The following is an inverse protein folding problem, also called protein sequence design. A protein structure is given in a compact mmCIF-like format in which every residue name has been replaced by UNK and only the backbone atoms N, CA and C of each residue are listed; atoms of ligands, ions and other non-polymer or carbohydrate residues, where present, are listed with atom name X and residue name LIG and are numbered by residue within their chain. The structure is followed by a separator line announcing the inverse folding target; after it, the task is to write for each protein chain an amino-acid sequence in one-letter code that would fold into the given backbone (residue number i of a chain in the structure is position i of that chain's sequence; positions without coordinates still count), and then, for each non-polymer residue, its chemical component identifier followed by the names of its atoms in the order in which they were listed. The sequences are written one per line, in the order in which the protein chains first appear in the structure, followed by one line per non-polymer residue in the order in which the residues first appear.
data_IF_909538450561
#
_entry.id   IF_909538450561
#
_cell.length_a   1.000
_cell.length_b   1.000
_cell.length_c   1.000
_cell.angle_alpha   90.00
_cell.angle_beta   90.00
_cell.angle_gamma   90.00
#
_symmetry.space_group_name_H-M   'P 1'
#
loop_
_entity.id
_entity.type
_entity.pdbx_description
1 polymer ?
#
# COMPACT_ATOMS: atom_id res chain seq x y z
N UNK A 1 15.89 60.37 40.24
CA UNK A 1 14.79 60.08 41.18
C UNK A 1 14.20 58.98 40.53
N UNK A 2 14.24 57.66 40.85
CA UNK A 2 13.79 56.19 40.63
C UNK A 2 12.47 56.36 40.48
N UNK A 3 11.66 55.91 39.96
CA UNK A 3 10.45 55.25 39.94
C UNK A 3 9.95 54.43 38.74
N UNK A 4 10.78 52.93 39.66
CA UNK A 4 10.05 51.97 38.70
C UNK A 4 8.64 51.32 39.04
N UNK A 5 8.09 51.21 37.54
CA UNK A 5 6.63 50.62 37.31
C UNK A 5 6.98 49.70 36.34
N UNK A 6 7.42 48.09 36.70
CA UNK A 6 7.38 46.97 36.49
C UNK A 6 5.78 46.60 36.51
N UNK A 7 5.06 46.53 35.56
CA UNK A 7 3.64 45.90 35.24
C UNK A 7 4.09 44.75 35.18
N UNK A 8 4.04 43.52 35.88
CA UNK A 8 4.03 41.88 35.78
C UNK A 8 3.24 41.68 34.14
N UNK A 9 4.51 41.22 33.08
CA UNK A 9 4.24 40.69 32.41
C UNK A 9 4.59 39.06 32.61
N UNK A 10 3.66 38.29 33.45
CA UNK A 10 4.19 37.32 33.50
C UNK A 10 3.05 36.02 33.86
N UNK A 11 1.89 36.87 32.99
CA UNK A 11 1.02 35.59 32.87
C UNK A 11 0.68 35.09 31.63
N UNK A 12 1.23 35.29 30.65
CA UNK A 12 1.07 34.98 29.11
C UNK A 12 1.88 33.75 28.96
N UNK A 13 2.36 33.38 29.68
CA UNK A 13 3.24 31.89 29.47
C UNK A 13 2.41 30.56 29.66
N UNK A 14 1.01 31.10 30.25
CA UNK A 14 0.64 29.23 30.65
C UNK A 14 -0.54 28.99 29.11
N UNK A 15 -0.20 29.00 27.76
CA UNK A 15 -0.55 28.77 26.93
C UNK A 15 0.18 29.09 25.74
N UNK A 16 1.17 27.78 25.75
CA UNK A 16 2.00 27.13 24.38
C UNK A 16 1.72 27.35 23.48
N UNK A 17 0.45 27.30 23.13
CA UNK A 17 -0.38 26.96 22.12
C UNK A 17 -0.76 28.39 21.44
N UNK A 18 -1.28 29.57 22.52
CA UNK A 18 -1.34 31.03 22.01
C UNK A 18 -0.02 31.63 21.71
N UNK A 19 0.89 31.03 21.77
CA UNK A 19 2.51 31.53 21.49
C UNK A 19 2.68 31.42 19.87
N UNK A 20 2.17 29.63 19.62
CA UNK A 20 2.51 29.19 18.46
C UNK A 20 1.38 29.90 17.19
N UNK A 21 0.25 30.17 18.05
CA UNK A 21 -0.85 30.96 17.24
C UNK A 21 -0.41 32.54 16.65
N UNK A 22 0.09 33.09 17.76
CA UNK A 22 0.63 34.44 17.28
C UNK A 22 2.23 34.12 15.82
N UNK A 23 2.86 33.23 16.49
CA UNK A 23 4.01 32.86 15.37
C UNK A 23 3.31 32.48 13.61
N UNK A 24 2.35 31.36 14.10
CA UNK A 24 2.11 31.16 12.43
C UNK A 24 1.24 32.22 11.72
N UNK A 25 0.97 33.08 12.60
CA UNK A 25 0.08 34.35 11.95
C UNK A 25 0.87 35.39 11.57
N UNK A 26 1.79 36.02 12.17
CA UNK A 26 2.72 36.67 12.00
C UNK A 26 3.68 35.85 11.08
N UNK A 27 4.26 34.67 10.55
CA UNK A 27 4.84 34.25 9.56
C UNK A 27 3.73 33.94 8.33
N UNK A 28 2.59 34.00 8.50
CA UNK A 28 1.75 34.16 7.19
C UNK A 28 1.45 32.66 7.05
N UNK A 29 1.52 31.75 7.93
CA UNK A 29 1.41 30.63 7.99
C UNK A 29 0.07 30.36 7.94
N UNK A 30 -0.94 30.45 7.23
CA UNK A 30 -2.67 30.51 7.46
C UNK A 30 -3.16 28.88 7.67
N UNK A 31 -2.20 27.91 6.79
CA UNK A 31 -2.50 26.96 6.69
C UNK A 31 -2.35 25.83 7.65
N UNK A 32 -0.98 26.13 8.32
CA UNK A 32 -0.54 25.95 9.25
C UNK A 32 -1.63 25.95 10.59
N UNK A 33 -1.52 27.12 10.58
CA UNK A 33 -2.67 27.89 11.72
C UNK A 33 -3.63 27.15 11.69
N UNK A 34 -4.22 26.88 10.86
CA UNK A 34 -5.81 26.30 10.71
C UNK A 34 -5.69 25.00 10.95
N UNK A 35 -4.32 24.10 10.35
CA UNK A 35 -3.91 22.55 10.69
C UNK A 35 -3.69 22.32 12.61
N UNK A 36 -3.18 23.67 12.87
CA UNK A 36 -2.54 23.77 14.32
C UNK A 36 -4.19 23.54 15.19
N UNK A 37 -5.04 24.97 14.71
CA UNK A 37 -6.34 24.66 15.54
C UNK A 37 -7.22 23.60 15.94
N UNK A 38 -7.32 23.14 14.10
CA UNK A 38 -7.94 21.61 14.35
C UNK A 38 -7.56 20.65 15.22
N UNK A 39 -6.36 20.27 14.76
CA UNK A 39 -5.58 19.02 16.28
C UNK A 39 -5.68 19.38 17.29
N UNK A 40 -5.74 20.82 18.08
CA UNK A 40 -5.49 21.41 19.13
C UNK A 40 -7.12 21.24 19.86
N UNK A 41 -8.19 21.07 19.07
CA UNK A 41 -9.17 20.61 18.95
C UNK A 41 -9.75 19.66 18.99
N UNK A 42 -9.15 18.22 18.52
CA UNK A 42 -8.65 17.29 18.14
C UNK A 42 -8.28 16.51 19.64
N UNK A 43 -7.43 17.15 19.93
CA UNK A 43 -6.53 16.73 21.50
C UNK A 43 -6.93 17.37 22.16
N UNK A 44 -8.43 17.97 22.44
CA UNK A 44 -8.85 18.52 23.51
C UNK A 44 -9.86 17.45 24.45
N UNK A 45 -10.08 16.92 25.38
CA UNK A 45 -10.93 15.53 25.60
C UNK A 45 -12.55 15.87 26.13
N UNK A 46 -12.01 17.27 26.76
CA UNK A 46 -13.27 17.77 27.56
C UNK A 46 -13.82 18.17 26.66
N UNK A 47 -13.38 19.02 25.42
CA UNK A 47 -14.62 19.10 24.19
C UNK A 47 -14.85 18.75 23.15
N UNK A 48 -14.47 17.63 23.36
CA UNK A 48 -14.95 16.20 23.10
C UNK A 48 -16.01 15.73 24.14
N UNK A 49 -16.33 15.61 25.22
CA UNK A 49 -16.79 15.04 25.82
C UNK A 49 -18.35 15.58 26.17
N UNK A 50 -18.12 17.29 25.79
CA UNK A 50 -19.08 18.38 26.06
C UNK A 50 -19.96 18.19 24.84
N UNK A 51 -19.25 18.84 23.62
CA UNK A 51 -19.39 18.99 22.33
C UNK A 51 -20.12 17.91 21.48
N UNK A 52 -19.38 16.97 21.33
CA UNK A 52 -19.33 16.32 20.17
C UNK A 52 -20.85 15.14 20.59
N UNK A 53 -21.33 14.65 21.95
CA UNK A 53 -22.70 13.98 21.91
C UNK A 53 -23.82 14.74 21.71
N UNK A 54 -23.85 16.31 22.03
CA UNK A 54 -25.12 16.74 21.38
C UNK A 54 -25.01 17.62 20.24
N UNK A 55 -23.76 17.56 19.50
CA UNK A 55 -23.56 17.48 17.86
C UNK A 55 -24.47 16.32 17.19
N UNK A 56 -23.92 15.26 18.03
CA UNK A 56 -24.47 13.35 17.60
C UNK A 56 -25.80 13.53 17.40
N UNK A 57 -26.12 14.37 18.76
CA UNK A 57 -27.48 13.90 18.63
C UNK A 57 -28.76 14.76 17.53
N UNK A 58 -28.08 16.22 17.25
CA UNK A 58 -29.07 16.87 16.53
C UNK A 58 -28.16 16.14 15.05
N UNK A 59 -27.35 15.86 14.92
CA UNK A 59 -27.15 15.21 13.41
C UNK A 59 -27.84 13.72 13.20
N UNK A 60 -28.09 12.95 14.52
CA UNK A 60 -29.22 11.68 14.39
C UNK A 60 -30.55 12.44 14.19
N UNK A 61 -30.70 13.16 15.03
CA UNK A 61 -32.26 14.34 14.55
C UNK A 61 -32.47 14.60 13.51
N UNK A 62 -31.78 15.03 12.62
CA UNK A 62 -31.57 15.88 11.33
C UNK A 62 -31.63 14.26 10.67
N UNK A 63 -30.93 13.10 10.47
CA UNK A 63 -31.16 12.36 9.85
C UNK A 63 -32.53 10.91 9.87
N UNK A 64 -32.96 11.62 11.30
CA UNK A 64 -34.39 11.00 11.59
C UNK A 64 -35.17 11.76 10.51
N UNK A 65 -35.05 13.32 10.77
CA UNK A 65 -36.29 14.16 9.38
C UNK A 65 -35.59 13.97 8.15
N UNK A 66 -34.80 13.35 7.56
CA UNK A 66 -34.54 13.31 6.43
C UNK A 66 -35.41 12.45 5.44
N UNK A 67 -36.39 12.94 5.02
CA UNK A 67 -37.30 12.17 4.17
C UNK A 67 -36.73 11.41 3.28
N UNK A 68 -37.53 10.21 3.37
CA UNK A 68 -36.59 8.61 2.23
C UNK A 68 -37.03 9.51 0.83
N UNK A 69 -36.63 10.05 0.12
CA UNK A 69 -36.55 10.60 -1.03
C UNK A 69 -35.88 9.32 -1.64
N UNK A 70 -36.76 8.54 -2.90
CA UNK A 70 -36.33 7.66 -3.49
C UNK A 70 -34.68 7.84 -4.47
N UNK A 71 -33.79 7.43 -4.64
CA UNK A 71 -31.95 7.33 -4.83
C UNK A 71 -32.34 7.88 -6.07
N UNK A 72 -33.28 8.48 -7.17
CA UNK A 72 -33.62 8.75 -8.36
C UNK A 72 -33.70 10.19 -8.49
N UNK A 73 -34.56 10.82 -7.26
CA UNK A 73 -34.70 12.15 -7.07
C UNK A 73 -33.76 12.73 -6.27
N UNK A 74 -32.65 12.11 -5.67
CA UNK A 74 -31.25 12.66 -5.10
C UNK A 74 -30.33 12.98 -5.94
N UNK A 75 -30.48 12.53 -7.13
CA UNK A 75 -29.46 12.44 -8.72
C UNK A 75 -29.90 13.81 -9.41
N UNK A 76 -31.45 14.35 -9.01
CA UNK A 76 -31.66 15.34 -9.92
C UNK A 76 -31.08 16.81 -9.29
N UNK A 77 -31.18 16.59 -7.85
CA UNK A 77 -30.77 17.88 -6.73
C UNK A 77 -29.23 17.91 -6.92
N UNK A 78 -28.31 16.93 -7.28
CA UNK A 78 -27.11 17.73 -7.01
C UNK A 78 -26.63 17.55 -8.76
N UNK A 79 -27.72 16.91 -9.65
CA UNK A 79 -27.05 17.31 -11.20
C UNK A 79 -27.86 19.21 -11.64
N UNK A 80 -28.38 19.99 -11.10
CA UNK A 80 -29.35 21.11 -11.51
C UNK A 80 -28.28 22.43 -12.05
N UNK A 81 -27.22 22.09 -11.60
CA UNK A 81 -26.06 23.53 -11.76
C UNK A 81 -25.22 22.33 -12.38
N UNK A 82 -25.07 21.56 -12.93
CA UNK A 82 -24.14 20.35 -14.04
C UNK A 82 -24.02 20.86 -15.17
N UNK A 83 -23.55 21.53 -15.72
CA UNK A 83 -23.10 21.68 -17.54
C UNK A 83 -23.41 20.67 -18.40
N UNK A 84 -24.61 20.75 -18.90
CA UNK A 84 -25.05 19.59 -19.86
C UNK A 84 -23.90 19.12 -20.13
N UNK A 85 -23.78 17.06 -20.21
CA UNK A 85 -22.66 16.56 -20.55
C UNK A 85 -22.35 16.73 -21.82
N UNK A 86 -22.95 17.08 -23.18
CA UNK A 86 -22.25 17.44 -23.94
C UNK A 86 -21.54 19.00 -24.05
N UNK A 87 -21.70 19.54 -22.93
CA UNK A 87 -20.58 21.07 -23.00
C UNK A 87 -19.17 20.28 -21.98
N UNK A 88 -19.36 19.47 -21.36
CA UNK A 88 -18.44 18.53 -20.56
C UNK A 88 -17.02 17.84 -21.71
N UNK A 89 -17.98 16.79 -22.14
CA UNK A 89 -17.49 16.28 -23.41
C UNK A 89 -16.98 17.15 -24.63
N UNK A 90 -17.57 18.09 -25.24
CA UNK A 90 -16.75 19.01 -25.99
C UNK A 90 -15.96 19.46 -25.12
N UNK A 91 -15.56 20.24 -23.92
CA UNK A 91 -14.03 20.94 -23.29
C UNK A 91 -12.88 19.80 -23.42
N UNK A 92 -13.64 18.71 -23.04
CA UNK A 92 -12.50 17.46 -22.71
C UNK A 92 -12.30 17.07 -23.89
N UNK A 93 -13.16 16.82 -24.99
CA UNK A 93 -12.27 16.72 -26.55
C UNK A 93 -11.32 17.76 -27.31
N UNK A 94 -11.85 18.70 -26.72
CA UNK A 94 -11.29 20.12 -27.14
C UNK A 94 -10.00 20.12 -26.78
N UNK A 95 -9.81 19.70 -24.96
CA UNK A 95 -8.35 19.84 -24.49
C UNK A 95 -7.80 18.32 -25.37
N UNK A 96 -7.95 17.69 -25.23
CA UNK A 96 -7.39 16.30 -25.80
C UNK A 96 -6.74 16.72 -27.21
N UNK A 97 -7.77 17.32 -28.48
CA UNK A 97 -7.51 17.37 -29.56
C UNK A 97 -6.05 18.85 -29.72
N UNK A 98 -6.37 19.75 -28.49
CA UNK A 98 -5.33 20.78 -28.40
C UNK A 98 -4.20 20.19 -27.86
N UNK A 99 -4.08 19.06 -27.10
CA UNK A 99 -3.12 18.52 -26.07
C UNK A 99 -2.46 17.25 -27.46
N UNK A 100 -3.18 17.20 -28.14
CA UNK A 100 -2.46 16.01 -29.85
C UNK A 100 -1.90 17.06 -30.51
N UNK A 101 -2.43 18.04 -30.97
CA UNK A 101 -1.53 19.40 -31.56
C UNK A 101 -0.66 19.47 -31.19
N UNK A 102 -0.28 19.72 -30.04
CA UNK A 102 0.69 20.62 -29.26
C UNK A 102 1.44 19.45 -29.34
N UNK A 103 1.52 18.16 -29.35
CA UNK A 103 2.50 16.85 -29.00
C UNK A 103 2.82 16.57 -30.81
N UNK A 104 1.88 16.92 -31.58
CA UNK A 104 2.41 16.39 -33.00
C UNK A 104 3.29 17.55 -33.34
N UNK A 105 3.05 19.13 -33.09
CA UNK A 105 3.83 20.34 -33.81
C UNK A 105 5.24 20.35 -32.81
N UNK A 106 5.15 19.62 -31.55
CA UNK A 106 6.48 19.52 -30.60
C UNK A 106 7.53 18.16 -31.43
N UNK A 107 6.34 17.34 -31.90
CA UNK A 107 7.36 15.99 -32.50
C UNK A 107 7.97 16.38 -33.66
N UNK A 108 6.80 17.18 -34.69
CA UNK A 108 7.01 17.44 -36.07
C UNK A 108 8.18 18.61 -35.97
N UNK A 109 8.61 19.80 -34.80
CA UNK A 109 9.38 20.69 -34.66
C UNK A 109 11.01 19.82 -34.31
N UNK A 110 11.08 18.40 -34.00
CA UNK A 110 11.89 18.33 -33.26
C UNK A 110 12.50 16.81 -33.76
N UNK A 111 11.58 15.90 -34.60
CA UNK A 111 11.90 14.66 -35.45
C UNK A 111 12.19 14.59 -36.65
N UNK A 112 11.31 16.02 -37.30
CA UNK A 112 11.47 16.31 -38.76
C UNK A 112 11.83 17.71 -39.44
N UNK A 113 12.90 17.65 -40.74
CA UNK A 113 13.51 18.80 -40.99
C UNK A 113 12.09 19.81 -41.97
N UNK A 114 11.88 21.39 -41.57
CA UNK A 114 10.81 21.57 -42.57
C UNK A 114 11.23 20.97 -43.68
N UNK A 115 10.04 21.44 -44.49
CA UNK A 115 9.92 21.31 -46.19
C UNK A 115 10.93 21.91 -46.62
N UNK A 116 11.95 21.96 -47.05
CA UNK A 116 12.69 22.42 -48.33
C UNK A 116 12.77 21.41 -49.61
N UNK A 117 12.35 22.00 -50.88
CA UNK A 117 11.82 21.22 -51.72
C UNK A 117 12.37 19.72 -52.34
N UNK A 118 13.74 19.93 -51.38
CA UNK A 118 14.37 18.09 -51.89
C UNK A 118 14.13 17.11 -51.86
N UNK A 119 12.81 16.80 -50.57
CA UNK A 119 13.21 15.62 -50.41
C UNK A 119 10.89 14.90 -50.42
N UNK A 120 11.03 14.39 -51.56
CA UNK A 120 10.00 13.80 -51.89
C UNK A 120 9.63 12.49 -50.99
N UNK A 121 10.34 12.26 -49.88
CA UNK A 121 10.02 11.50 -48.79
C UNK A 121 8.99 11.26 -48.14
N UNK A 122 8.18 10.57 -47.88
CA UNK A 122 7.05 10.74 -46.81
C UNK A 122 7.01 11.39 -45.13
N UNK A 123 8.79 10.83 -44.69
CA UNK A 123 9.27 11.31 -43.83
C UNK A 123 10.60 11.21 -44.13
N UNK A 124 10.86 12.98 -43.74
CA UNK A 124 12.10 13.13 -43.41
C UNK A 124 12.96 13.59 -42.38
N UNK A 125 13.06 12.74 -41.82
CA UNK A 125 13.72 12.79 -40.05
C UNK A 125 14.97 13.31 -39.97
N UNK A 126 15.04 14.09 -39.17
CA UNK A 126 16.00 14.93 -38.37
C UNK A 126 17.12 14.20 -38.14
N UNK A 127 18.47 13.70 -38.43
CA UNK A 127 19.51 13.36 -37.83
C UNK A 127 19.36 13.80 -36.17
N UNK A 128 19.46 13.26 -35.30
CA UNK A 128 19.32 13.22 -33.87
C UNK A 128 20.76 12.86 -33.80
N UNK A 129 21.12 14.43 -32.96
CA UNK A 129 22.51 14.29 -31.94
C UNK A 129 22.06 13.42 -31.01
N UNK A 130 22.60 12.04 -30.39
CA UNK A 130 22.64 11.18 -29.76
C UNK A 130 23.27 11.67 -28.24
N UNK A 131 24.45 12.36 -28.64
CA UNK A 131 25.15 13.23 -27.42
C UNK A 131 24.36 14.54 -26.70
N UNK A 132 23.93 15.14 -27.15
CA UNK A 132 22.61 16.40 -26.10
C UNK A 132 21.94 15.83 -26.31
N UNK A 133 21.07 14.51 -26.46
CA UNK A 133 19.38 13.59 -26.32
C UNK A 133 20.06 12.38 -25.05
N UNK A 134 21.20 12.12 -25.26
CA UNK A 134 21.23 11.26 -24.01
C UNK A 134 21.35 12.16 -22.75
N UNK A 135 20.26 12.15 -21.97
CA UNK A 135 20.70 12.54 -20.56
C UNK A 135 20.47 11.33 -20.42
N UNK A 136 21.52 11.26 -19.89
CA UNK A 136 22.19 9.88 -19.07
C UNK A 136 21.42 10.49 -17.47
N UNK A 137 20.49 9.81 -17.52
CA UNK A 137 19.69 9.63 -16.22
C UNK A 137 20.66 8.54 -15.56
N UNK A 138 21.69 9.27 -14.85
CA UNK A 138 22.27 8.15 -13.90
C UNK A 138 22.12 7.84 -12.32
N UNK A 139 20.98 7.19 -12.42
CA UNK A 139 20.19 6.71 -11.25
C UNK A 139 21.76 6.06 -10.41
N UNK A 140 22.30 6.45 -9.82
CA UNK A 140 23.29 5.55 -8.90
C UNK A 140 22.27 4.71 -7.97
N UNK A 141 22.11 3.37 -8.49
CA UNK A 141 21.70 2.13 -7.80
C UNK A 141 23.33 1.91 -7.37
N UNK A 142 23.62 2.14 -6.38
CA UNK A 142 24.40 1.30 -5.37
C UNK A 142 24.05 0.00 -5.22
N UNK A 143 23.36 -0.68 -5.78
CA UNK A 143 22.79 -1.75 -6.11
C UNK A 143 22.49 -2.26 -7.55
N UNK A 144 24.20 -2.54 -7.85
CA UNK A 144 24.12 -3.21 -9.10
C UNK A 144 24.37 -4.93 -9.01
N UNK A 145 23.76 -5.78 -9.90
CA UNK A 145 23.67 -7.53 -9.75
C UNK A 145 25.02 -7.92 -9.49
N UNK A 146 26.41 -7.03 -9.61
CA UNK A 146 27.64 -7.66 -9.50
C UNK A 146 27.77 -7.42 -7.79
N UNK A 147 27.02 -6.72 -6.83
CA UNK A 147 27.07 -6.87 -5.24
C UNK A 147 26.74 -8.46 -4.83
N UNK A 148 25.98 -9.44 -5.35
CA UNK A 148 25.64 -10.76 -4.92
C UNK A 148 26.49 -11.49 -4.80
N UNK A 149 27.33 -11.41 -5.78
CA UNK A 149 28.58 -12.64 -5.45
C UNK A 149 30.20 -12.29 -5.01
N UNK A 150 30.26 -11.22 -4.59
CA UNK A 150 31.30 -10.92 -3.54
C UNK A 150 30.67 -10.71 -2.29
N UNK A 151 31.21 -11.99 -1.40
CA UNK A 151 31.13 -12.11 -0.38
C UNK A 151 32.08 -11.32 0.57
N UNK A 152 31.67 -10.03 1.21
CA UNK A 152 32.53 -9.17 2.14
C UNK A 152 31.60 -9.12 3.46
N UNK A 153 32.32 -9.39 4.46
CA UNK A 153 31.75 -9.34 5.74
C UNK A 153 31.42 -8.36 6.46
N UNK A 154 30.55 -8.08 7.28
CA UNK A 154 29.72 -7.25 8.37
C UNK A 154 29.58 -5.91 8.07
N UNK A 155 28.42 -5.44 8.29
CA UNK A 155 27.78 -4.05 9.31
C UNK A 155 27.62 -2.81 8.60
N UNK A 156 25.96 -3.39 8.44
CA UNK A 156 24.45 -2.34 8.77
C UNK A 156 23.66 -2.50 8.07
N UNK A 157 22.37 -3.56 8.35
CA UNK A 157 21.40 -4.12 7.97
C UNK A 157 20.77 -2.96 8.47
N UNK A 158 19.95 -2.22 7.45
CA UNK A 158 18.81 -1.58 7.93
C UNK A 158 18.01 -1.69 6.93
N UNK A 159 16.79 -2.12 7.76
CA UNK A 159 15.16 -2.51 7.22
C UNK A 159 14.53 -3.06 5.74
N UNK A 160 14.46 -3.90 5.09
CA UNK A 160 13.77 -4.18 4.45
C UNK A 160 12.38 -4.56 5.15
N UNK A 161 11.78 -3.85 5.67
CA UNK A 161 10.23 -3.33 5.34
C UNK A 161 9.49 -4.89 4.97
N UNK A 162 9.01 -5.87 5.35
CA UNK A 162 7.84 -6.27 6.45
C UNK A 162 6.70 -5.38 5.26
N UNK A 163 6.50 -6.66 4.76
CA UNK A 163 4.86 -6.84 3.75
C UNK A 163 3.96 -6.41 5.08
N UNK A 164 2.95 -5.81 4.76
CA UNK A 164 1.96 -5.29 5.59
C UNK A 164 0.86 -6.73 6.35
N UNK A 165 0.94 -7.34 4.55
CA UNK A 165 0.59 -8.50 5.26
C UNK A 165 0.93 -9.71 6.29
N UNK A 166 2.08 -9.75 6.63
CA UNK A 166 3.36 -10.56 7.47
C UNK A 166 2.68 -9.89 8.96
N UNK A 167 2.79 -8.48 9.15
CA UNK A 167 1.93 -8.07 10.41
C UNK A 167 0.82 -8.09 10.67
N UNK A 168 -0.34 -8.12 9.67
CA UNK A 168 -1.84 -8.55 10.01
C UNK A 168 -1.46 -10.02 10.75
N UNK A 169 -0.92 -11.15 9.56
CA UNK A 169 -0.87 -12.35 10.17
C UNK A 169 -0.47 -12.56 11.85
N UNK A 170 0.56 -11.94 11.93
CA UNK A 170 1.40 -11.84 13.22
C UNK A 170 0.14 -11.40 14.45
N UNK A 171 -0.47 -10.45 14.49
CA UNK A 171 -1.56 -9.57 14.75
C UNK A 171 -2.50 -10.58 14.98
N UNK A 172 -2.95 -11.04 13.95
CA UNK A 172 -4.17 -12.56 14.10
C UNK A 172 -3.64 -13.77 15.06
N UNK A 173 -2.73 -14.00 15.09
CA UNK A 173 -1.70 -14.75 15.80
C UNK A 173 -1.82 -14.15 17.37
N UNK A 174 -1.14 -13.43 17.52
CA UNK A 174 -1.27 -12.60 18.72
C UNK A 174 -2.59 -12.62 19.71
N UNK A 175 -3.56 -12.55 18.41
CA UNK A 175 -5.35 -12.80 19.03
C UNK A 175 -5.33 -13.49 19.42
N UNK A 176 -5.57 -14.48 18.53
CA UNK A 176 -5.32 -16.14 18.71
C UNK A 176 -4.50 -16.50 19.98
N UNK A 177 -3.70 -16.63 20.13
CA UNK A 177 -3.04 -16.69 21.09
C UNK A 177 -2.98 -16.00 22.71
N UNK A 178 -4.00 -15.11 22.71
CA UNK A 178 -4.18 -13.96 23.65
C UNK A 178 -3.42 -13.17 23.98
N UNK A 179 -2.58 -13.30 23.34
CA UNK A 179 -0.50 -12.29 23.89
C UNK A 179 -1.02 -11.03 23.79
N UNK A 180 -0.31 -10.03 24.44
CA UNK A 180 -0.52 -8.75 25.16
C UNK A 180 0.70 -8.29 25.77
N UNK A 181 1.30 -7.51 24.80
CA UNK A 181 2.61 -7.10 25.30
C UNK A 181 3.23 -5.58 25.78
N UNK A 182 2.90 -5.37 27.27
CA UNK A 182 3.64 -4.40 27.99
C UNK A 182 4.95 -3.69 27.91
N UNK A 183 5.15 -2.54 28.33
CA UNK A 183 4.59 -1.62 27.77
C UNK A 183 4.07 -1.55 25.94
N UNK A 184 4.96 -1.92 25.38
CA UNK A 184 4.88 -1.83 23.70
C UNK A 184 5.26 -3.13 23.04
N UNK A 185 4.49 -3.29 21.98
CA UNK A 185 5.35 -4.69 21.39
C UNK A 185 6.61 -4.18 20.56
N UNK A 186 7.04 -5.53 20.84
CA UNK A 186 8.36 -5.71 20.29
C UNK A 186 8.45 -5.10 18.61
N UNK A 187 9.51 -4.19 18.30
CA UNK A 187 9.69 -3.28 17.13
C UNK A 187 10.25 -4.19 16.12
N UNK A 188 10.81 -5.39 16.15
CA UNK A 188 11.19 -6.28 15.10
C UNK A 188 10.43 -7.49 15.14
N UNK A 189 10.13 -7.53 13.90
CA UNK A 189 9.09 -9.13 13.83
C UNK A 189 9.91 -10.74 13.90
N UNK A 190 11.12 -10.64 13.69
CA UNK A 190 11.90 -11.34 14.71
C UNK A 190 11.87 -12.09 16.16
N UNK A 191 11.85 -10.89 16.49
CA UNK A 191 11.49 -10.36 18.06
C UNK A 191 10.20 -10.79 18.45
N UNK A 192 9.06 -10.75 18.04
CA UNK A 192 7.54 -11.05 17.92
C UNK A 192 7.50 -12.76 17.58
N UNK A 193 7.99 -13.07 16.58
CA UNK A 193 8.09 -14.48 16.46
C UNK A 193 8.58 -14.97 17.65
N UNK A 194 10.17 -14.57 17.97
CA UNK A 194 10.69 -15.24 19.21
C UNK A 194 9.43 -15.44 20.80
N UNK A 195 8.82 -14.17 20.88
CA UNK A 195 8.15 -14.07 22.07
C UNK A 195 6.83 -14.91 21.98
N UNK A 196 6.26 -14.72 20.37
CA UNK A 196 5.29 -15.89 20.30
C UNK A 196 5.96 -17.62 20.55
N UNK A 197 6.46 -18.11 19.84
CA UNK A 197 7.30 -19.43 20.15
C UNK A 197 7.76 -19.77 21.71
N UNK A 198 8.36 -18.70 22.55
CA UNK A 198 8.55 -18.85 23.95
C UNK A 198 6.86 -18.93 24.66
N UNK A 199 6.04 -18.22 24.32
CA UNK A 199 4.99 -18.61 24.55
C UNK A 199 4.26 -20.00 24.53
N UNK A 200 4.17 -20.24 22.91
CA UNK A 200 3.83 -21.95 22.81
C UNK A 200 4.50 -22.57 23.72
N UNK A 201 5.95 -22.38 24.02
CA UNK A 201 6.85 -23.43 24.69
C UNK A 201 6.28 -23.48 26.47
N UNK A 202 5.65 -22.31 26.64
CA UNK A 202 5.56 -22.07 27.92
C UNK A 202 4.29 -22.48 28.23
N UNK A 203 2.73 -22.26 27.07
CA UNK A 203 2.15 -23.14 27.24
C UNK A 203 1.93 -24.96 27.05
N UNK A 204 2.75 -25.54 26.54
CA UNK A 204 3.60 -26.73 26.29
C UNK A 204 3.94 -27.31 27.83
N UNK A 205 4.52 -26.01 28.46
CA UNK A 205 5.19 -26.91 29.69
C UNK A 205 4.11 -26.92 30.81
N UNK A 206 3.45 -26.23 30.96
CA UNK A 206 2.50 -25.61 32.15
C UNK A 206 1.27 -25.97 32.14
N UNK A 207 1.06 -26.04 30.55
CA UNK A 207 -0.34 -26.81 30.94
C UNK A 207 -0.16 -27.94 29.30
N UNK A 208 0.41 -29.07 29.63
CA UNK A 208 0.31 -29.97 28.53
C UNK A 208 -0.99 -30.89 28.41
N UNK A 209 -2.06 -31.04 29.23
CA UNK A 209 -3.27 -31.47 28.30
C UNK A 209 -3.87 -30.71 27.69
N UNK A 210 -3.63 -29.31 27.55
CA UNK A 210 -4.28 -28.10 26.87
C UNK A 210 -3.65 -28.29 25.83
N UNK A 211 -2.57 -27.95 25.57
CA UNK A 211 -1.31 -28.11 24.41
C UNK A 211 -2.00 -29.33 23.47
N UNK A 212 -1.72 -30.81 24.07
CA UNK A 212 -1.88 -31.60 23.50
C UNK A 212 -3.45 -31.56 23.18
N UNK A 213 -4.22 -31.31 23.21
CA UNK A 213 -5.61 -30.83 22.09
C UNK A 213 -5.85 -30.00 21.15
N UNK A 214 -4.80 -28.51 21.22
CA UNK A 214 -4.69 -27.89 20.24
C UNK A 214 -3.82 -27.96 19.63
N UNK A 215 -2.66 -28.34 19.74
CA UNK A 215 -1.39 -28.39 19.11
C UNK A 215 -1.23 -29.80 18.66
N UNK A 216 -0.41 -29.59 17.29
CA UNK A 216 -0.12 -31.02 16.75
C UNK A 216 1.55 -31.62 17.43
N UNK A 217 1.44 -32.20 18.48
CA UNK A 217 2.72 -32.83 19.36
C UNK A 217 3.37 -33.73 18.82
N UNK A 218 4.40 -34.67 18.59
CA UNK A 218 4.97 -35.10 18.43
C UNK A 218 4.85 -36.41 18.94
N UNK A 219 4.19 -37.90 18.05
CA UNK A 219 3.81 -38.89 19.05
C UNK A 219 2.31 -38.94 19.32
N UNK A 220 2.06 -37.93 18.70
CA UNK A 220 0.16 -37.71 19.42
C UNK A 220 -0.35 -39.07 19.25
N UNK A 221 -0.92 -39.64 20.33
CA UNK A 221 -1.48 -41.09 19.86
C UNK A 221 -3.36 -40.89 20.51
N UNK A 222 -3.41 -39.85 21.23
CA UNK A 222 -4.97 -39.51 21.46
C UNK A 222 -4.71 -37.85 22.22
N UNK A 223 -6.30 -37.04 21.62
CA UNK A 223 -6.97 -37.28 20.88
C UNK A 223 -6.25 -37.20 19.42
N UNK A 224 -6.99 -37.49 18.59
CA UNK A 224 -6.38 -38.11 17.03
C UNK A 224 -5.94 -36.63 16.59
N UNK A 225 -5.11 -36.74 15.77
CA UNK A 225 -4.27 -35.34 15.54
C UNK A 225 -5.10 -34.42 14.15
N UNK A 226 -5.73 -33.19 14.50
CA UNK A 226 -6.39 -32.56 13.57
C UNK A 226 -6.27 -32.70 12.19
N UNK A 227 -6.72 -33.12 11.14
CA UNK A 227 -6.61 -33.20 9.88
C UNK A 227 -5.91 -31.98 9.23
N UNK A 228 -4.63 -32.60 8.70
CA UNK A 228 -4.27 -31.90 7.41
C UNK A 228 -4.16 -31.44 6.28
N UNK A 229 -4.72 -29.52 6.55
CA UNK A 229 -5.35 -29.09 5.81
C UNK A 229 -4.28 -29.09 4.89
N UNK A 230 -4.24 -29.23 3.48
CA UNK A 230 -3.53 -29.09 2.56
C UNK A 230 -3.18 -27.12 2.18
N UNK A 231 -2.31 -26.69 2.48
CA UNK A 231 -2.40 -25.08 2.20
C UNK A 231 -1.85 -25.60 0.41
N UNK A 232 -3.09 -25.32 -0.33
CA UNK A 232 -2.38 -25.04 -1.96
C UNK A 232 -1.88 -23.52 -2.16
N UNK A 233 -0.41 -23.97 -1.95
CA UNK A 233 -0.09 -22.47 -2.53
C UNK A 233 -0.21 -22.02 -4.21
N UNK A 234 -0.66 -20.64 -4.37
CA UNK A 234 -1.70 -20.45 -6.12
C UNK A 234 0.54 -20.38 -6.80
N UNK A 235 0.21 -20.68 -8.02
CA UNK A 235 1.33 -20.62 -8.79
C UNK A 235 2.77 -19.50 -8.68
N UNK A 236 2.06 -18.16 -8.51
CA UNK A 236 2.44 -16.82 -9.32
C UNK A 236 3.41 -16.63 -7.29
N UNK A 237 2.55 -17.31 -5.99
CA UNK A 237 3.67 -17.59 -5.36
C UNK A 237 4.94 -18.64 -4.63
N UNK A 238 5.26 -19.36 -5.82
CA UNK A 238 6.00 -19.61 -5.55
C UNK A 238 7.14 -19.57 -6.25
N UNK A 239 8.41 -19.39 -5.27
CA UNK A 239 9.65 -19.41 -5.77
C UNK A 239 10.06 -20.72 -6.62
N UNK A 240 10.54 -19.48 -8.14
CA UNK A 240 10.69 -20.55 -8.86
C UNK A 240 12.59 -21.22 -8.50
N UNK A 241 12.64 -21.89 -8.16
CA UNK A 241 14.28 -22.33 -8.24
C UNK A 241 14.07 -23.34 -9.96
N UNK A 242 14.76 -22.79 -10.70
CA UNK A 242 15.19 -23.23 -11.76
C UNK A 242 16.07 -24.25 -11.42
N UNK A 243 15.87 -25.36 -11.26
CA UNK A 243 16.05 -26.53 -11.71
C UNK A 243 17.07 -26.58 -13.32
N UNK A 244 18.06 -26.33 -13.39
CA UNK A 244 19.45 -26.89 -14.58
C UNK A 244 19.37 -28.52 -15.08
N UNK A 245 17.93 -27.45 -16.54
CA UNK A 245 18.40 -28.85 -18.05
C UNK A 245 18.39 -27.96 -19.08
N UNK A 246 19.46 -27.72 -19.54
CA UNK A 246 20.00 -27.50 -20.76
C UNK A 246 18.85 -27.98 -22.21
N UNK A 247 19.74 -26.62 -23.28
CA UNK A 247 19.24 -26.40 -24.37
C UNK A 247 18.26 -26.11 -25.37
N UNK A 248 18.10 -25.82 -26.29
CA UNK A 248 17.62 -24.32 -27.15
C UNK A 248 17.47 -23.41 -27.29
N UNK A 249 17.24 -22.08 -27.63
CA UNK A 249 16.49 -21.16 -28.42
C UNK A 249 15.68 -21.15 -29.75
N UNK A 250 14.51 -20.76 -29.30
CA UNK A 250 14.15 -20.10 -30.46
C UNK A 250 13.14 -18.27 -30.09
N UNK A 251 13.25 -17.85 -30.95
CA UNK A 251 12.72 -16.40 -30.91
C UNK A 251 10.97 -16.81 -31.21
N UNK A 252 10.38 -16.17 -30.40
CA UNK A 252 8.91 -15.55 -30.37
C UNK A 252 8.09 -15.13 -29.13
N UNK A 253 7.75 -13.54 -29.85
CA UNK A 253 7.29 -13.06 -28.34
C UNK A 253 5.89 -14.09 -27.65
N UNK A 254 5.27 -13.58 -26.78
CA UNK A 254 4.22 -13.60 -25.60
C UNK A 254 2.88 -13.80 -26.87
N UNK A 255 2.78 -15.50 -27.29
CA UNK A 255 1.38 -15.16 -27.23
C UNK A 255 0.46 -15.95 -26.24
N UNK A 256 -0.34 -15.21 -26.29
CA UNK A 256 -1.14 -15.34 -24.73
C UNK A 256 -1.41 -16.68 -24.49
N UNK A 257 -0.79 -17.51 -23.93
CA UNK A 257 -1.46 -19.65 -23.40
C UNK A 257 -3.17 -18.80 -23.20
N UNK A 258 -3.82 -19.18 -24.18
CA UNK A 258 -5.25 -19.22 -23.86
C UNK A 258 -5.80 -20.24 -22.72
N UNK A 259 -6.74 -18.94 -22.09
CA UNK A 259 -7.28 -19.79 -20.58
C UNK A 259 -7.91 -20.82 -20.86
N UNK A 260 -8.34 -21.40 -22.03
CA UNK A 260 -8.49 -22.94 -22.12
C UNK A 260 -7.33 -23.96 -22.02
N UNK A 261 -5.91 -23.79 -22.53
CA UNK A 261 -4.76 -24.24 -22.31
C UNK A 261 -4.31 -24.51 -21.37
N UNK A 262 -4.79 -23.65 -20.05
CA UNK A 262 -4.16 -23.20 -18.75
C UNK A 262 -5.65 -24.08 -18.02
N UNK A 263 -7.18 -23.72 -18.36
CA UNK A 263 -7.54 -24.69 -17.57
C UNK A 263 -7.29 -26.86 -17.83
N UNK A 264 -6.91 -26.47 -18.72
CA UNK A 264 -6.92 -28.06 -19.28
C UNK A 264 -5.38 -28.78 -18.64
N UNK A 265 -4.49 -28.11 -18.49
CA UNK A 265 -3.37 -28.05 -18.33
C UNK A 265 -3.34 -28.58 -16.54
N UNK A 266 -4.74 -27.39 -15.58
CA UNK A 266 -4.76 -27.75 -14.40
C UNK A 266 -6.08 -28.56 -14.27
N UNK A 267 -6.80 -28.96 -15.00
CA UNK A 267 -7.56 -30.43 -14.85
C UNK A 267 -6.64 -31.56 -14.89
N UNK A 268 -5.44 -31.78 -16.24
CA UNK A 268 -5.00 -32.74 -15.52
C UNK A 268 -3.81 -33.02 -15.02
N UNK A 269 -3.21 -31.86 -13.97
CA UNK A 269 -2.46 -31.88 -12.63
C UNK A 269 -3.37 -32.28 -11.71
N UNK A 270 -5.13 -32.23 -11.38
CA UNK A 270 -5.65 -32.94 -10.59
C UNK A 270 -5.74 -34.10 -10.83
N UNK A 271 -6.28 -34.48 -11.73
CA UNK A 271 -6.68 -36.16 -12.19
C UNK A 271 -5.45 -36.55 -11.66
N UNK A 272 -4.14 -35.96 -12.20
CA UNK A 272 -2.57 -36.61 -11.74
C UNK A 272 -2.53 -37.00 -10.11
N UNK A 273 -3.06 -35.64 -9.58
CA UNK A 273 -3.43 -35.86 -8.14
C UNK A 273 -4.21 -36.87 -7.13
N UNK A 274 -5.15 -36.78 -8.29
CA UNK A 274 -6.10 -37.79 -7.59
C UNK A 274 -5.93 -39.49 -7.35
N UNK A 275 -5.36 -39.90 -8.92
CA UNK A 275 -4.71 -41.15 -9.55
C UNK A 275 -3.39 -41.39 -8.30
N UNK A 276 -2.26 -40.64 -8.05
CA UNK A 276 -1.70 -40.55 -7.27
C UNK A 276 -2.42 -40.96 -5.56
N UNK A 277 -3.20 -40.39 -4.89
CA UNK A 277 -3.94 -40.20 -3.84
C UNK A 277 -4.98 -42.02 -4.07
N UNK A 278 -5.31 -42.29 -4.94
CA UNK A 278 -5.39 -43.89 -5.23
C UNK A 278 -4.91 -44.90 -5.15
N UNK A 279 -3.59 -44.75 -5.91
CA UNK A 279 -2.67 -45.49 -5.56
C UNK A 279 -1.86 -45.76 -4.21
N UNK A 280 -2.24 -44.86 -3.67
CA UNK A 280 -1.50 -44.93 -1.90
C UNK A 280 -2.43 -45.81 -0.79
N UNK A 281 -3.77 -46.04 -1.58
CA UNK A 281 -5.06 -47.20 -0.89
C UNK A 281 -4.89 -48.13 -0.67
N UNK A 282 -3.87 -48.99 -1.43
CA UNK A 282 -3.94 -50.73 -2.02
C UNK A 282 -2.52 -51.00 -1.38
N UNK A 283 -1.75 -50.21 -0.03
CA UNK A 283 -0.64 -50.87 0.23
C UNK A 283 -1.07 -51.26 1.78
#
# INVERSE_FOLDING_TARGET
MLVHGATTNTDHLQSWDSALKIFFQEAGLTQALRGFELDMLVLNPAWERETVPGALERLIENIKHLPESEPDDRKAAYTGDLPPPSRVTKSISQYLSRNRARNDASNQAEFLRPASEASCARTDAKTLDRDTQMKYDIAKNDDGPLRRTMKKEKGKQKADEESPAVFERIANVESHLAVHYVPSPPASLLARIRFLEEHIIRLEKEYPPWAALHFNQPRRNWPPPPPSTPIIVPHHLRTHEQGASTTPQAAGGPKGKSSLTRAVMERLEVEKAMKDLGSKKAG
#
